data_IF_513898679890
#
_entry.id   IF_513898679890
#
_cell.length_a   1.000
_cell.length_b   1.000
_cell.length_c   1.000
_cell.angle_alpha   90.00
_cell.angle_beta   90.00
_cell.angle_gamma   90.00
#
_symmetry.space_group_name_H-M   'P 1'
#
loop_
_entity.id
_entity.type
_entity.pdbx_description
1 polymer ?
#
# COMPACT_ATOMS: atom_id res chain seq x y z
N UNK A 1 -2.17 21.97 -16.95
CA UNK A 1 -1.61 20.85 -17.52
C UNK A 1 -2.34 19.74 -16.20
N UNK A 2 -2.76 18.69 -16.51
CA UNK A 2 -3.41 17.72 -15.51
C UNK A 2 -1.62 17.35 -15.12
N UNK A 3 -1.64 16.80 -13.81
CA UNK A 3 -0.24 16.27 -13.08
C UNK A 3 0.08 14.82 -14.02
N UNK A 4 -0.91 14.10 -13.92
CA UNK A 4 -0.90 12.79 -15.15
C UNK A 4 -0.35 13.33 -16.58
N UNK A 5 -0.67 14.49 -17.04
CA UNK A 5 -0.28 14.81 -18.24
C UNK A 5 0.88 15.22 -18.61
N UNK A 6 1.54 16.07 -17.37
CA UNK A 6 2.70 16.70 -17.15
C UNK A 6 3.78 15.05 -17.20
N UNK A 7 3.37 14.11 -16.23
CA UNK A 7 4.47 13.02 -15.96
C UNK A 7 4.57 12.25 -17.55
N UNK A 8 3.37 12.36 -18.06
CA UNK A 8 3.51 11.49 -19.74
C UNK A 8 4.26 12.38 -20.58
N UNK A 9 4.08 13.85 -20.80
CA UNK A 9 5.26 14.40 -21.45
C UNK A 9 6.66 14.41 -20.95
N UNK A 10 7.01 14.69 -19.43
CA UNK A 10 8.54 14.85 -19.37
C UNK A 10 8.99 13.18 -19.56
N UNK A 11 8.21 12.18 -19.41
CA UNK A 11 8.39 10.68 -20.20
C UNK A 11 8.35 10.59 -21.96
N UNK A 12 7.63 10.79 -22.46
CA UNK A 12 7.82 11.45 -23.97
C UNK A 12 9.63 11.83 -24.32
N UNK A 13 9.72 13.42 -22.78
CA UNK A 13 10.47 14.55 -22.95
C UNK A 13 12.04 13.20 -23.15
N UNK A 14 11.62 13.07 -21.91
CA UNK A 14 12.88 11.54 -21.86
C UNK A 14 13.43 10.91 -22.52
N UNK A 15 12.09 10.18 -23.24
CA UNK A 15 12.84 9.32 -24.68
C UNK A 15 12.97 9.54 -25.33
N UNK A 16 12.91 11.25 -25.88
CA UNK A 16 13.06 11.96 -27.22
C UNK A 16 14.97 12.29 -26.70
N UNK A 17 15.31 12.58 -25.47
CA UNK A 17 16.75 13.06 -24.58
C UNK A 17 17.53 11.78 -24.81
N UNK A 18 16.83 10.46 -24.50
CA UNK A 18 17.50 9.02 -24.47
C UNK A 18 17.90 8.71 -26.55
N UNK A 19 17.12 8.93 -27.21
CA UNK A 19 17.41 8.62 -28.63
C UNK A 19 18.57 10.30 -28.95
N UNK A 20 18.05 11.18 -28.83
CA UNK A 20 19.23 12.32 -28.97
C UNK A 20 20.44 11.86 -28.54
N UNK A 21 20.42 11.67 -27.51
CA UNK A 21 21.57 11.40 -26.80
C UNK A 21 22.53 10.39 -27.27
N UNK A 22 21.67 9.20 -27.92
CA UNK A 22 22.20 7.86 -28.11
C UNK A 22 22.79 8.64 -29.66
N UNK A 23 21.96 9.18 -30.47
CA UNK A 23 22.61 9.65 -31.83
C UNK A 23 24.12 10.24 -31.48
N UNK A 24 23.74 11.03 -30.94
CA UNK A 24 24.85 12.50 -30.83
C UNK A 24 26.01 11.68 -30.28
N UNK A 25 26.66 10.68 -29.26
CA UNK A 25 27.38 9.82 -29.15
C UNK A 25 27.62 8.98 -30.52
N UNK A 26 26.91 8.26 -30.94
CA UNK A 26 27.06 7.98 -32.43
C UNK A 26 27.63 8.80 -33.56
N UNK A 27 27.19 10.06 -33.66
CA UNK A 27 27.95 10.84 -34.80
C UNK A 27 29.24 11.64 -34.07
N UNK A 28 29.14 11.38 -32.95
CA UNK A 28 31.05 11.91 -32.58
C UNK A 28 32.04 11.07 -33.03
N UNK A 29 31.66 10.03 -33.59
CA UNK A 29 32.75 8.64 -33.82
C UNK A 29 32.17 8.17 -35.24
N UNK A 30 31.63 9.10 -35.97
CA UNK A 30 31.46 8.97 -37.84
C UNK A 30 30.68 7.41 -37.76
N UNK A 31 29.65 7.51 -36.84
CA UNK A 31 28.47 6.13 -36.37
C UNK A 31 29.20 5.04 -36.02
N UNK A 32 27.83 3.96 -36.85
CA UNK A 32 27.87 3.07 -36.21
C UNK A 32 29.20 1.95 -36.13
N UNK A 33 30.29 2.42 -37.12
CA UNK A 33 31.43 1.79 -37.27
C UNK A 33 32.59 2.11 -36.01
N UNK A 34 32.13 3.34 -35.72
CA UNK A 34 33.19 4.42 -34.59
C UNK A 34 33.09 3.80 -33.10
N UNK A 35 31.86 2.82 -33.31
CA UNK A 35 31.65 2.70 -31.30
C UNK A 35 32.30 2.15 -31.04
N UNK A 36 33.42 1.50 -31.01
CA UNK A 36 35.19 1.00 -30.64
C UNK A 36 35.76 2.05 -30.08
N UNK A 37 35.70 3.21 -30.59
CA UNK A 37 36.07 5.03 -29.93
C UNK A 37 35.37 5.61 -28.88
N UNK A 38 33.73 5.10 -28.36
CA UNK A 38 33.36 5.16 -27.18
C UNK A 38 33.78 4.74 -26.48
N UNK A 39 33.92 5.39 -24.70
CA UNK A 39 34.45 4.40 -23.77
C UNK A 39 33.36 3.85 -23.12
N UNK A 40 32.17 3.94 -23.40
CA UNK A 40 30.64 3.63 -22.79
C UNK A 40 29.65 2.76 -23.83
N UNK A 41 28.97 2.54 -23.75
CA UNK A 41 28.79 1.77 -24.77
C UNK A 41 26.99 3.09 -24.98
N UNK A 42 26.82 2.98 -26.48
CA UNK A 42 25.71 4.43 -26.94
C UNK A 42 24.90 4.58 -26.08
N UNK A 43 24.00 3.57 -25.47
CA UNK A 43 23.25 3.36 -24.52
C UNK A 43 22.83 4.55 -23.22
N UNK A 44 24.31 4.36 -22.33
CA UNK A 44 24.93 4.98 -21.45
C UNK A 44 24.60 6.54 -21.75
N UNK A 45 24.88 6.85 -22.77
CA UNK A 45 24.76 8.73 -23.52
C UNK A 45 23.44 8.38 -23.32
N UNK A 46 22.51 8.25 -23.82
CA UNK A 46 21.12 8.10 -23.63
C UNK A 46 20.89 8.17 -22.74
N UNK A 47 20.25 6.85 -21.74
CA UNK A 47 20.83 7.25 -20.49
C UNK A 47 21.30 8.39 -19.47
N UNK A 48 22.16 8.66 -19.68
CA UNK A 48 22.89 10.22 -19.18
C UNK A 48 21.74 11.43 -19.22
N UNK A 49 21.48 11.60 -20.81
CA UNK A 49 20.79 12.83 -21.09
C UNK A 49 18.74 12.29 -20.70
N UNK A 50 18.66 11.61 -20.67
CA UNK A 50 17.05 11.30 -20.02
C UNK A 50 17.09 11.47 -18.80
N UNK A 51 18.18 11.02 -18.06
CA UNK A 51 18.16 11.24 -16.18
C UNK A 51 18.38 12.66 -16.19
N UNK A 52 18.85 13.61 -16.94
CA UNK A 52 19.63 14.77 -16.76
C UNK A 52 18.11 15.94 -17.04
N UNK A 53 17.44 14.76 -18.50
CA UNK A 53 16.31 15.81 -18.80
C UNK A 53 14.88 15.43 -18.04
N UNK A 54 15.09 14.42 -17.28
CA UNK A 54 13.59 14.23 -16.50
C UNK A 54 13.57 14.49 -14.88
N UNK A 55 15.27 14.25 -14.41
CA UNK A 55 15.47 14.69 -12.88
C UNK A 55 15.27 15.43 -12.03
N UNK A 56 15.73 16.33 -12.98
CA UNK A 56 15.66 17.98 -12.03
C UNK A 56 13.92 18.76 -12.28
N UNK A 57 13.40 18.31 -13.55
CA UNK A 57 12.42 18.31 -13.77
C UNK A 57 11.08 17.77 -13.49
N UNK A 58 11.36 16.73 -12.33
CA UNK A 58 10.45 15.73 -11.80
C UNK A 58 10.63 16.59 -10.41
N UNK A 59 11.85 16.79 -9.89
CA UNK A 59 11.96 17.14 -8.54
C UNK A 59 11.39 18.35 -8.36
N UNK A 60 11.52 19.41 -9.27
CA UNK A 60 10.66 20.95 -9.05
C UNK A 60 8.88 20.19 -8.92
N UNK A 61 8.76 19.48 -9.96
CA UNK A 61 7.41 19.45 -9.91
C UNK A 61 6.92 18.84 -8.27
N UNK A 62 7.40 17.76 -7.82
CA UNK A 62 7.20 17.09 -6.52
C UNK A 62 7.53 18.36 -5.51
N UNK A 63 8.51 19.15 -5.46
CA UNK A 63 8.40 20.48 -4.49
C UNK A 63 7.34 21.06 -4.45
N UNK A 64 6.61 21.44 -5.98
CA UNK A 64 5.52 22.12 -6.34
C UNK A 64 4.12 21.55 -5.98
N UNK A 65 4.14 20.44 -6.50
CA UNK A 65 3.07 19.79 -5.34
C UNK A 65 2.83 19.14 -4.37
N UNK A 66 4.11 19.00 -3.57
CA UNK A 66 3.65 19.43 -2.25
C UNK A 66 3.87 20.31 -1.25
N UNK A 67 3.83 21.51 -1.75
CA UNK A 67 3.62 23.24 -1.12
C UNK A 67 2.43 23.92 -2.20
N UNK A 68 1.85 23.36 -2.90
CA UNK A 68 1.25 23.49 -3.86
C UNK A 68 0.11 24.06 -2.76
N UNK A 69 -0.88 23.13 -1.53
CA UNK A 69 -2.02 23.24 -1.49
C UNK A 69 -1.88 24.45 -0.33
N UNK A 70 -0.49 24.35 0.51
CA UNK A 70 -0.35 25.15 1.37
C UNK A 70 -0.11 26.98 1.03
N UNK A 71 0.13 26.56 -0.28
CA UNK A 71 0.67 28.56 -0.87
C UNK A 71 -0.30 29.04 -1.19
N UNK A 72 -1.19 27.83 -2.19
CA UNK A 72 -2.78 28.35 -2.54
C UNK A 72 -3.41 28.78 -1.67
N UNK A 73 -3.97 27.94 -0.20
CA UNK A 73 -4.34 28.42 0.46
C UNK A 73 -4.15 29.71 1.32
N UNK A 74 -2.77 30.05 2.05
CA UNK A 74 -2.38 30.95 2.31
C UNK A 74 -2.81 32.21 0.99
N UNK A 75 -2.49 32.25 -0.03
CA UNK A 75 -3.04 33.53 -0.77
C UNK A 75 -4.17 33.79 -0.87
N UNK A 76 -5.20 32.74 -0.77
CA UNK A 76 -6.77 32.92 -0.93
C UNK A 76 -6.77 33.47 0.19
N UNK A 77 -6.95 33.32 1.49
CA UNK A 77 -6.65 33.47 2.77
C UNK A 77 -6.41 34.53 2.99
N UNK A 78 -5.18 35.50 2.44
CA UNK A 78 -4.81 36.45 1.95
C UNK A 78 -5.61 37.49 1.57
N UNK A 79 -6.69 37.08 0.33
CA UNK A 79 -7.36 38.09 -0.13
C UNK A 79 -7.96 37.98 -0.08
N UNK A 80 -9.50 37.42 0.86
CA UNK A 80 -10.43 37.38 1.78
C UNK A 80 -10.37 38.89 2.58
N UNK A 81 -11.40 39.39 2.63
CA UNK A 81 -12.18 40.16 3.78
C UNK A 81 -11.49 40.64 5.09
N UNK A 82 -11.24 41.34 5.53
CA UNK A 82 -10.76 41.08 7.25
C UNK A 82 -11.39 40.77 7.76
N UNK A 83 -12.50 41.34 7.83
CA UNK A 83 -13.47 40.37 8.76
C UNK A 83 -13.52 38.77 8.79
N UNK A 84 -13.43 38.29 7.67
CA UNK A 84 -13.25 36.67 7.51
C UNK A 84 -11.71 36.35 8.27
N UNK A 85 -10.66 37.30 7.91
CA UNK A 85 -9.82 36.83 8.01
C UNK A 85 -9.53 36.91 9.48
N UNK A 86 -10.02 37.55 10.43
CA UNK A 86 -9.97 37.42 12.12
C UNK A 86 -11.24 37.12 12.68
N UNK A 87 -11.51 36.12 12.26
CA UNK A 87 -12.52 34.86 12.66
C UNK A 87 -11.45 33.71 13.85
N UNK A 88 -11.64 33.10 14.59
CA UNK A 88 -11.28 32.16 15.82
C UNK A 88 -10.71 31.42 14.60
N UNK A 89 -9.52 30.75 14.98
CA UNK A 89 -8.97 29.53 14.00
C UNK A 89 -9.80 28.51 13.99
N UNK A 90 -10.63 28.03 14.33
CA UNK A 90 -11.20 26.61 14.26
C UNK A 90 -12.08 27.37 13.09
N UNK A 91 -12.93 28.19 13.29
CA UNK A 91 -13.66 28.88 12.42
C UNK A 91 -13.13 29.10 11.19
N UNK A 92 -12.25 29.52 10.80
CA UNK A 92 -11.29 30.01 9.69
C UNK A 92 -10.66 28.69 9.03
N UNK A 93 -10.69 27.85 9.61
CA UNK A 93 -10.40 26.24 9.00
C UNK A 93 -11.77 25.44 8.58
N UNK A 94 -12.71 25.90 9.18
CA UNK A 94 -13.82 25.33 8.41
C UNK A 94 -14.42 26.27 7.25
N UNK A 95 -13.95 27.10 7.45
CA UNK A 95 -14.85 28.31 6.41
C UNK A 95 -13.19 27.72 5.17
N UNK A 96 -12.39 27.94 5.27
CA UNK A 96 -11.13 27.34 4.13
C UNK A 96 -11.27 25.90 3.69
N UNK A 97 -11.69 24.97 4.49
CA UNK A 97 -12.62 23.48 3.82
C UNK A 97 -14.09 23.80 3.14
N UNK A 98 -14.30 24.92 3.82
CA UNK A 98 -15.96 24.69 2.65
C UNK A 98 -15.19 25.01 1.51
N UNK A 99 -14.88 26.59 1.12
CA UNK A 99 -14.29 27.06 0.31
C UNK A 99 -13.35 25.78 -0.73
N UNK A 100 -12.61 24.70 -0.18
CA UNK A 100 -12.19 23.90 -0.58
C UNK A 100 -13.02 23.04 -1.88
N UNK A 101 -14.01 22.23 -0.54
CA UNK A 101 -15.09 21.74 -1.01
C UNK A 101 -16.00 22.48 -2.24
N UNK A 102 -16.17 23.65 -2.12
CA UNK A 102 -16.64 24.00 -3.07
C UNK A 102 -15.80 24.02 -4.61
N UNK A 103 -14.54 25.00 -4.58
CA UNK A 103 -13.72 24.71 -5.89
C UNK A 103 -13.58 23.66 -6.38
N UNK A 104 -14.17 22.23 -5.70
CA UNK A 104 -13.76 21.12 -5.87
C UNK A 104 -15.00 20.58 -6.65
N UNK A 105 -16.23 21.13 -6.27
CA UNK A 105 -17.68 20.94 -6.45
C UNK A 105 -18.29 19.86 -5.90
N UNK A 106 -17.57 19.92 -4.42
CA UNK A 106 -18.01 18.76 -2.99
C UNK A 106 -19.17 19.68 -2.54
N UNK A 107 -20.17 18.86 -1.76
CA UNK A 107 -21.30 19.26 -0.70
C UNK A 107 -20.40 20.19 0.63
N UNK A 108 -20.94 21.47 0.77
CA UNK A 108 -20.25 22.37 1.82
C UNK A 108 -21.22 22.37 3.31
N UNK A 109 -20.49 22.57 4.31
CA UNK A 109 -21.47 22.77 5.59
C UNK A 109 -22.40 23.85 5.60
N UNK A 110 -22.85 24.71 5.41
CA UNK A 110 -23.40 25.93 5.55
C UNK A 110 -23.73 26.53 4.22
N UNK A 111 -24.61 27.61 4.19
CA UNK A 111 -25.50 28.41 3.46
C UNK A 111 -23.78 28.94 2.43
N UNK A 112 -23.78 28.72 0.91
CA UNK A 112 -22.63 29.51 0.21
C UNK A 112 -22.80 30.99 0.17
N UNK A 113 -22.24 31.72 0.66
CA UNK A 113 -22.04 33.21 0.52
C UNK A 113 -21.51 33.63 -0.65
N UNK A 114 -21.32 34.73 -0.99
CA UNK A 114 -21.29 35.82 -2.14
C UNK A 114 -19.41 35.08 -2.02
N UNK A 115 -19.25 35.65 -0.96
CA UNK A 115 -17.17 35.90 -0.42
C UNK A 115 -17.06 34.48 -0.73
N UNK A 116 -17.45 32.76 -0.04
CA UNK A 116 -17.55 32.26 -0.03
C UNK A 116 -17.19 31.48 -1.49
N UNK A 117 -18.29 31.48 -2.40
CA UNK A 117 -17.81 31.87 -3.91
C UNK A 117 -17.08 32.59 -4.70
N UNK A 118 -16.62 33.31 -4.11
CA UNK A 118 -15.33 34.34 -4.66
C UNK A 118 -14.25 33.99 -4.46
N UNK A 119 -14.07 33.65 -3.46
CA UNK A 119 -13.02 32.76 -2.55
C UNK A 119 -12.70 31.39 -3.47
N UNK A 120 -13.33 30.46 -3.64
CA UNK A 120 -13.32 29.83 -4.48
C UNK A 120 -13.16 29.72 -6.19
N UNK A 121 -13.75 30.54 -6.46
CA UNK A 121 -13.18 30.88 -8.13
C UNK A 121 -12.02 31.71 -7.90
N UNK A 122 -11.46 32.00 -7.11
CA UNK A 122 -9.93 33.04 -7.16
C UNK A 122 -9.06 31.59 -6.60
N UNK A 123 -9.42 30.26 -5.92
CA UNK A 123 -8.46 29.49 -6.27
C UNK A 123 -8.60 28.55 -7.30
N UNK A 124 -10.06 28.24 -7.24
CA UNK A 124 -9.85 27.97 -9.02
C UNK A 124 -8.62 28.28 -10.13
N UNK A 125 -8.64 29.47 -10.14
CA UNK A 125 -7.64 30.56 -10.50
C UNK A 125 -6.24 30.13 -10.46
N UNK A 126 -6.30 30.51 -9.09
CA UNK A 126 -4.41 29.96 -8.52
C UNK A 126 -4.03 28.58 -9.12
N UNK A 127 -4.97 27.71 -8.85
CA UNK A 127 -4.62 26.39 -9.24
C UNK A 127 -4.78 26.33 -10.99
N UNK A 128 -5.50 26.53 -11.32
CA UNK A 128 -5.22 26.93 -12.97
C UNK A 128 -3.70 28.00 -13.22
N UNK A 129 -3.92 28.76 -12.89
CA UNK A 129 -2.08 29.19 -13.25
C UNK A 129 -0.98 28.65 -12.30
N UNK A 130 -1.04 28.14 -11.22
CA UNK A 130 -0.05 26.97 -10.81
C UNK A 130 0.15 25.84 -11.16
N UNK A 131 -0.92 25.07 -12.36
CA UNK A 131 -0.66 23.96 -13.36
C UNK A 131 0.18 24.08 -14.34
N UNK A 132 -0.38 25.74 -14.97
CA UNK A 132 0.22 26.21 -16.20
C UNK A 132 1.61 26.38 -16.05
N UNK A 133 1.94 27.06 -14.92
CA UNK A 133 3.57 27.83 -14.58
C UNK A 133 4.15 26.51 -14.46
N UNK A 134 4.09 25.43 -13.48
CA UNK A 134 4.54 24.07 -13.42
C UNK A 134 4.70 23.65 -14.35
N UNK A 135 4.25 23.57 -15.19
CA UNK A 135 3.87 22.65 -16.64
C UNK A 135 5.27 23.32 -17.66
N UNK A 136 5.46 24.35 -17.22
CA UNK A 136 5.98 25.79 -18.41
C UNK A 136 7.73 25.36 -17.65
N UNK A 137 7.31 25.82 -16.36
CA UNK A 137 8.91 25.67 -15.57
C UNK A 137 9.53 24.43 -15.90
N UNK A 138 8.73 23.27 -15.59
CA UNK A 138 9.35 21.55 -15.62
C UNK A 138 9.38 21.70 -16.72
N UNK A 139 8.93 22.01 -17.99
CA UNK A 139 9.31 21.81 -19.55
C UNK A 139 10.56 22.73 -19.95
N UNK A 140 10.53 23.26 -18.74
CA UNK A 140 11.68 24.33 -19.39
C UNK A 140 13.10 23.88 -18.86
N UNK A 141 12.87 23.38 -17.72
CA UNK A 141 14.60 22.37 -16.98
C UNK A 141 14.66 21.51 -17.51
N UNK A 142 13.56 20.57 -18.14
CA UNK A 142 14.02 19.42 -18.76
C UNK A 142 14.75 19.72 -20.30
N UNK A 143 13.93 20.86 -20.86
CA UNK A 143 14.62 20.80 -22.01
C UNK A 143 16.20 21.53 -21.82
N UNK A 144 16.19 22.74 -20.98
CA UNK A 144 17.38 23.14 -20.70
C UNK A 144 18.45 22.19 -20.13
N UNK A 145 18.05 21.60 -18.99
CA UNK A 145 18.76 20.15 -18.48
C UNK A 145 19.21 19.03 -19.34
N UNK A 146 18.43 18.91 -20.42
CA UNK A 146 18.90 18.00 -21.38
C UNK A 146 19.54 17.97 -22.57
N UNK A 147 19.62 19.45 -22.81
CA UNK A 147 20.46 19.72 -23.95
C UNK A 147 21.83 20.49 -23.65
N UNK A 148 21.61 20.87 -22.30
CA UNK A 148 23.04 20.75 -21.35
C UNK A 148 23.98 19.51 -21.51
N UNK A 149 22.98 18.51 -21.05
CA UNK A 149 24.10 17.15 -20.68
C UNK A 149 24.20 16.50 -22.04
N UNK A 150 23.26 17.04 -23.33
CA UNK A 150 23.53 16.43 -24.95
C UNK A 150 25.01 16.85 -25.29
N UNK A 151 24.69 18.62 -24.82
CA UNK A 151 26.09 19.24 -25.51
C UNK A 151 27.14 18.57 -25.04
N UNK A 152 27.49 18.05 -23.81
CA UNK A 152 28.60 17.40 -22.87
C UNK A 152 28.93 16.10 -23.37
N UNK A 153 27.92 16.02 -24.26
CA UNK A 153 28.17 14.48 -24.84
C UNK A 153 29.85 14.49 -25.32
N UNK A 154 30.92 13.62 -25.13
CA UNK A 154 32.14 13.43 -25.84
C UNK A 154 32.47 12.08 -25.55
N UNK A 155 33.44 11.56 -26.92
CA UNK A 155 33.83 10.24 -27.13
C UNK A 155 34.18 9.43 -25.81
N UNK A 156 35.00 10.44 -24.98
CA UNK A 156 36.27 10.29 -23.74
C UNK A 156 35.49 9.75 -22.51
N UNK A 157 34.12 10.49 -22.43
CA UNK A 157 33.29 10.70 -21.40
C UNK A 157 33.05 9.57 -20.89
N UNK A 158 33.16 9.23 -19.75
CA UNK A 158 32.67 8.11 -18.92
C UNK A 158 31.07 7.99 -18.47
N UNK A 159 30.26 7.55 -19.51
CA UNK A 159 28.95 7.78 -19.64
C UNK A 159 27.80 6.72 -18.34
N UNK A 160 29.12 5.57 -18.72
CA UNK A 160 28.52 4.39 -17.43
C UNK A 160 28.35 4.79 -16.12
N UNK A 161 29.89 5.15 -15.66
CA UNK A 161 29.94 5.76 -14.14
C UNK A 161 29.33 6.78 -13.82
N UNK A 162 28.48 7.54 -15.13
CA UNK A 162 27.81 8.85 -14.48
C UNK A 162 25.99 8.52 -14.32
N UNK A 163 25.64 7.59 -14.75
CA UNK A 163 24.57 7.11 -14.97
C UNK A 163 24.22 6.52 -13.38
N UNK A 164 25.49 5.37 -13.21
CA UNK A 164 25.62 4.30 -11.86
C UNK A 164 25.70 5.21 -11.02
N UNK A 165 26.51 6.60 -11.22
CA UNK A 165 26.49 7.44 -9.61
C UNK A 165 24.75 8.17 -9.85
N UNK A 166 23.90 8.35 -10.45
CA UNK A 166 23.25 9.24 -10.54
C UNK A 166 22.02 7.64 -9.92
N UNK A 167 22.14 6.61 -10.50
CA UNK A 167 21.19 5.57 -10.05
C UNK A 167 21.57 5.19 -8.87
N UNK A 168 22.83 5.53 -8.17
CA UNK A 168 23.15 5.00 -6.78
C UNK A 168 23.19 5.83 -5.89
N UNK A 169 23.06 7.11 -6.44
CA UNK A 169 21.93 8.05 -5.50
C UNK A 169 20.83 8.17 -5.17
N UNK A 170 19.84 7.94 -6.44
CA UNK A 170 18.79 7.64 -6.29
C UNK A 170 18.10 6.18 -5.44
N UNK A 171 19.24 5.35 -5.09
CA UNK A 171 18.49 4.38 -4.71
C UNK A 171 19.18 4.82 -3.36
N UNK A 172 20.14 5.05 -2.68
CA UNK A 172 20.85 5.64 -1.85
C UNK A 172 19.44 6.56 -0.69
N UNK A 173 18.94 7.61 -1.48
CA UNK A 173 18.23 8.54 -1.30
C UNK A 173 16.36 7.56 -0.67
N UNK A 174 16.44 6.65 -1.59
CA UNK A 174 15.09 6.16 -1.51
C UNK A 174 15.06 5.21 -0.50
N UNK A 175 16.12 4.90 -0.16
CA UNK A 175 16.22 3.99 1.01
C UNK A 175 16.71 4.65 2.41
N UNK A 176 17.32 6.08 2.38
CA UNK A 176 17.11 6.70 3.46
C UNK A 176 15.64 6.91 3.88
N UNK A 177 15.20 7.74 2.60
CA UNK A 177 13.65 7.41 3.11
C UNK A 177 12.63 6.90 3.57
N UNK A 178 12.88 5.57 3.34
CA UNK A 178 12.25 4.64 3.44
C UNK A 178 12.95 4.54 5.21
N UNK A 179 13.92 4.17 5.61
CA UNK A 179 14.91 3.84 6.99
C UNK A 179 14.34 5.12 7.88
N UNK A 180 14.01 6.40 7.64
CA UNK A 180 13.66 7.67 7.86
C UNK A 180 12.21 7.83 8.29
N UNK A 181 11.64 6.96 7.71
CA UNK A 181 10.18 6.73 7.36
C UNK A 181 9.10 5.70 8.85
N UNK A 182 10.66 4.50 8.83
CA UNK A 182 10.33 3.74 9.64
C UNK A 182 11.03 4.11 11.22
N UNK A 183 11.95 4.79 11.43
CA UNK A 183 12.04 5.52 12.48
C UNK A 183 11.15 7.00 13.27
N UNK A 184 10.24 7.65 12.06
CA UNK A 184 8.91 8.38 12.34
C UNK A 184 8.37 8.00 12.77
N UNK A 185 7.91 6.44 11.94
CA UNK A 185 6.65 5.72 12.76
C UNK A 185 6.87 4.91 13.87
N UNK A 186 7.94 4.22 14.13
CA UNK A 186 8.77 4.09 15.61
C UNK A 186 8.73 4.96 16.81
N UNK A 187 9.29 6.32 16.30
CA UNK A 187 9.28 7.26 17.49
C UNK A 187 7.99 7.99 17.91
N UNK A 188 6.93 8.07 16.66
CA UNK A 188 5.68 8.70 16.23
C UNK A 188 4.61 7.93 17.17
N UNK A 189 4.81 6.49 17.17
CA UNK A 189 3.78 5.20 18.21
C UNK A 189 4.75 5.27 19.55
N UNK A 190 6.24 5.34 19.73
CA UNK A 190 6.59 6.12 21.39
C UNK A 190 6.36 7.20 21.56
N UNK A 191 6.04 8.15 21.13
CA UNK A 191 5.65 9.20 21.73
C UNK A 191 4.55 9.36 22.05
N UNK A 192 3.39 8.71 21.61
CA UNK A 192 2.62 8.81 21.75
C UNK A 192 1.62 8.05 22.41
N UNK A 193 2.29 7.24 22.28
CA UNK A 193 2.16 5.61 23.63
C UNK A 193 2.63 6.40 25.10
N UNK A 194 3.70 6.99 25.12
CA UNK A 194 4.42 7.90 26.41
C UNK A 194 3.08 8.88 27.12
N UNK A 195 2.41 9.53 25.88
CA UNK A 195 1.46 10.40 26.13
C UNK A 195 0.32 9.81 26.74
N UNK A 196 0.21 9.04 26.32
CA UNK A 196 -1.33 7.75 26.67
C UNK A 196 -0.85 7.00 28.22
N UNK A 197 0.29 6.76 28.27
CA UNK A 197 0.83 5.94 29.91
C UNK A 197 0.49 7.22 30.43
N UNK A 198 0.91 7.97 30.69
CA UNK A 198 0.95 9.73 31.58
C UNK A 198 -0.64 9.80 32.04
N UNK A 199 -1.16 9.39 31.34
CA UNK A 199 -3.18 9.75 31.56
C UNK A 199 -3.93 8.29 32.07
N UNK A 200 -3.18 6.96 31.22
CA UNK A 200 -3.42 6.05 32.22
C UNK A 200 -2.07 4.99 32.58
N UNK A 201 -3.21 4.30 34.09
CA UNK A 201 -1.77 3.67 34.46
C UNK A 201 -1.50 2.59 33.66
N UNK A 202 -0.37 1.92 33.27
CA UNK A 202 0.17 0.98 32.90
C UNK A 202 -0.94 -0.48 32.99
N UNK A 203 -1.04 -0.71 34.28
CA UNK A 203 -1.64 -1.40 35.04
C UNK A 203 -3.23 -1.71 34.57
N UNK A 204 -3.50 -0.47 35.13
CA UNK A 204 -5.28 -0.04 34.10
C UNK A 204 -5.10 -1.15 32.52
N UNK A 205 -4.25 -0.31 31.88
CA UNK A 205 -4.37 -0.72 30.65
C UNK A 205 -3.97 -2.38 30.54
N UNK A 206 -3.08 -3.07 31.33
CA UNK A 206 -2.72 -4.73 30.91
C UNK A 206 -3.56 -5.57 31.76
N UNK A 207 -4.12 -4.90 32.52
CA UNK A 207 -4.86 -6.21 33.37
C UNK A 207 -6.77 -5.29 33.52
N UNK A 208 -7.05 -4.23 32.47
CA UNK A 208 -8.26 -4.22 32.65
C UNK A 208 -8.69 -4.66 31.52
N UNK A 209 -10.30 -4.84 31.61
CA UNK A 209 -11.00 -6.11 31.35
C UNK A 209 -12.44 -5.20 30.76
N UNK A 210 -12.18 -3.93 30.29
CA UNK A 210 -12.93 -3.28 29.41
C UNK A 210 -12.68 -2.74 28.44
N UNK A 211 -12.92 -2.66 27.40
CA UNK A 211 -12.28 -1.43 26.22
C UNK A 211 -13.79 -0.71 25.71
N UNK A 212 -13.62 0.33 26.30
CA UNK A 212 -14.31 1.59 25.74
C UNK A 212 -13.56 2.44 25.22
N UNK A 213 -13.19 2.83 24.84
CA UNK A 213 -12.43 4.25 24.23
C UNK A 213 -13.52 5.35 23.75
N UNK A 214 -14.46 5.30 23.35
CA UNK A 214 -15.56 6.07 22.71
C UNK A 214 -15.90 6.96 23.77
N UNK A 215 -16.53 6.45 25.56
CA UNK A 215 -16.88 6.99 26.58
C UNK A 215 -15.38 8.27 27.02
N UNK A 216 -14.16 8.45 26.46
CA UNK A 216 -13.56 9.25 26.87
C UNK A 216 -13.52 10.39 25.62
N UNK A 217 -14.21 10.06 24.53
CA UNK A 217 -13.97 11.31 23.67
C UNK A 217 -14.95 12.16 23.17
N UNK A 218 -16.29 12.18 24.34
CA UNK A 218 -17.51 12.73 24.44
C UNK A 218 -17.14 14.09 25.47
N UNK A 219 -17.07 15.32 25.25
CA UNK A 219 -17.19 16.48 26.54
C UNK A 219 -18.54 16.45 27.46
N UNK A 220 -19.50 16.04 27.21
CA UNK A 220 -20.73 16.14 27.42
C UNK A 220 -20.75 14.77 28.84
N UNK A 221 -19.73 13.67 29.02
CA UNK A 221 -19.99 13.01 29.94
C UNK A 221 -18.41 13.10 31.23
N UNK A 222 -19.40 13.84 31.88
CA UNK A 222 -18.39 13.93 33.50
C UNK A 222 -18.47 12.79 33.95
N UNK A 223 -17.32 12.41 33.93
CA UNK A 223 -17.08 11.31 34.92
C UNK A 223 -16.17 9.38 34.47
N UNK A 224 -16.40 9.60 33.02
CA UNK A 224 -15.86 8.42 32.52
C UNK A 224 -14.53 8.17 32.10
N UNK A 225 -13.74 7.90 32.94
CA UNK A 225 -12.37 7.78 32.61
C UNK A 225 -12.50 6.56 31.44
N UNK A 226 -12.00 6.99 30.44
CA UNK A 226 -12.23 5.39 28.97
C UNK A 226 -11.54 4.23 29.51
N UNK A 227 -12.42 3.29 29.39
CA UNK A 227 -11.45 1.97 29.48
C UNK A 227 -10.46 1.21 28.56
N UNK A 228 -9.33 1.60 28.88
CA UNK A 228 -8.54 0.81 27.49
C UNK A 228 -7.84 -0.35 28.33
N UNK A 229 -8.41 -1.53 28.73
CA UNK A 229 -8.35 -2.46 28.86
C UNK A 229 -7.26 -3.38 27.47
N UNK A 230 -6.44 -3.92 27.87
CA UNK A 230 -5.89 -4.88 26.77
C UNK A 230 -6.71 -6.48 26.63
N UNK A 231 -6.94 -6.90 27.75
CA UNK A 231 -7.53 -7.96 27.75
C UNK A 231 -8.73 -8.75 26.67
N UNK A 232 -9.67 -7.71 26.29
CA UNK A 232 -10.97 -7.59 25.94
C UNK A 232 -9.94 -7.91 24.57
N UNK A 233 -8.97 -6.79 23.82
CA UNK A 233 -8.17 -6.89 22.41
C UNK A 233 -7.15 -8.27 22.70
N UNK A 234 -6.25 -8.88 23.37
CA UNK A 234 -6.00 -9.78 23.19
C UNK A 234 -6.99 -11.08 22.89
N UNK A 235 -7.91 -11.12 24.13
CA UNK A 235 -8.89 -12.15 23.79
C UNK A 235 -9.72 -11.95 22.66
N UNK A 236 -9.85 -11.17 22.21
CA UNK A 236 -10.76 -11.20 20.82
C UNK A 236 -10.33 -11.64 20.04
N UNK A 237 -9.03 -11.18 19.41
CA UNK A 237 -7.99 -11.54 18.82
C UNK A 237 -7.80 -12.36 17.95
N UNK A 238 -7.10 -13.18 19.79
CA UNK A 238 -7.08 -14.82 20.05
C UNK A 238 -8.35 -15.96 19.15
N UNK A 239 -9.34 -15.05 20.08
CA UNK A 239 -10.98 -15.58 19.87
C UNK A 239 -10.97 -15.71 18.03
N UNK A 240 -11.00 -14.65 17.13
CA UNK A 240 -11.65 -14.71 16.05
C UNK A 240 -10.26 -15.45 15.24
N UNK A 241 -8.72 -15.41 15.51
CA UNK A 241 -7.36 -16.41 14.72
C UNK A 241 -8.11 -17.37 15.22
N UNK A 242 -8.48 -17.97 16.28
CA UNK A 242 -8.72 -19.61 16.78
C UNK A 242 -9.86 -19.92 15.54
N UNK A 243 -10.99 -19.19 15.71
CA UNK A 243 -12.21 -19.93 14.93
C UNK A 243 -11.76 -19.57 13.07
N UNK A 244 -10.59 -18.52 12.66
CA UNK A 244 -10.32 -18.10 11.44
C UNK A 244 -9.50 -19.51 10.92
N UNK A 245 -8.28 -20.46 11.89
CA UNK A 245 -7.99 -21.61 12.20
C UNK A 245 -8.59 -22.74 11.70
N UNK A 246 -9.13 -22.68 12.60
CA UNK A 246 -10.65 -23.89 12.65
C UNK A 246 -10.91 -23.78 11.30
N UNK A 247 -11.15 -23.58 10.64
CA UNK A 247 -12.02 -22.95 9.41
C UNK A 247 -10.52 -23.11 8.63
N UNK A 248 -9.87 -22.50 8.12
CA UNK A 248 -8.43 -22.53 7.11
C UNK A 248 -8.07 -22.99 7.14
N UNK A 249 -7.43 -24.08 8.04
CA UNK A 249 -6.51 -24.88 8.49
C UNK A 249 -6.99 -26.76 7.78
N UNK A 250 -8.50 -27.07 8.05
CA UNK A 250 -8.69 -28.37 7.61
C UNK A 250 -9.14 -27.80 5.93
N UNK A 251 -9.89 -27.08 5.73
CA UNK A 251 -10.01 -26.62 4.36
C UNK A 251 -9.03 -25.92 3.33
N UNK A 252 -8.12 -25.46 3.87
CA UNK A 252 -6.73 -25.04 3.27
C UNK A 252 -6.03 -26.56 2.91
N UNK A 253 -5.66 -27.29 3.56
CA UNK A 253 -5.03 -28.50 3.87
C UNK A 253 -5.57 -29.61 3.11
N UNK A 254 -6.89 -29.67 2.97
CA UNK A 254 -7.56 -30.80 2.19
C UNK A 254 -7.11 -30.01 0.73
N UNK A 255 -7.74 -29.20 0.75
CA UNK A 255 -8.06 -28.27 -0.65
C UNK A 255 -5.63 -28.66 -1.51
N UNK A 256 -5.21 -28.55 -0.34
CA UNK A 256 -3.83 -28.87 -0.46
C UNK A 256 -3.56 -30.67 -0.98
N UNK A 257 -3.59 -30.86 -0.29
CA UNK A 257 -3.91 -32.27 -0.74
C UNK A 257 -4.66 -32.90 -1.79
N UNK A 258 -5.79 -32.33 -2.02
CA UNK A 258 -6.46 -32.61 -3.40
C UNK A 258 -5.47 -32.24 -4.61
N UNK A 259 -5.27 -31.02 -4.38
CA UNK A 259 -4.59 -30.33 -5.62
C UNK A 259 -3.22 -31.07 -5.99
N UNK A 260 -2.45 -31.05 -4.83
CA UNK A 260 -1.32 -32.16 -5.41
C UNK A 260 -1.49 -33.31 -6.04
N UNK A 261 -1.81 -33.79 -4.94
CA UNK A 261 -1.83 -35.84 -5.16
C UNK A 261 -3.32 -36.09 -6.19
N UNK A 262 -4.31 -35.71 -5.86
CA UNK A 262 -5.59 -36.22 -6.30
C UNK A 262 -6.03 -36.13 -7.43
N UNK A 263 -5.86 -34.33 -8.13
CA UNK A 263 -6.54 -33.12 -9.08
C UNK A 263 -5.42 -33.51 -10.27
N UNK A 264 -6.57 -33.84 -11.55
CA UNK A 264 -5.97 -33.73 -12.74
C UNK A 264 -5.24 -32.59 -13.40
N UNK A 265 -4.64 -32.30 -14.75
CA UNK A 265 -4.01 -31.18 -14.74
C UNK A 265 -5.40 -30.30 -14.93
N UNK A 266 -6.30 -30.58 -15.65
CA UNK A 266 -7.15 -29.50 -15.91
C UNK A 266 -7.45 -28.50 -14.84
N UNK A 267 -8.18 -29.57 -13.62
CA UNK A 267 -8.88 -29.26 -12.36
C UNK A 267 -7.87 -28.13 -11.77
N UNK A 268 -6.07 -28.56 -11.52
CA UNK A 268 -5.11 -27.76 -10.99
C UNK A 268 -5.17 -26.45 -11.67
N UNK A 269 -4.78 -26.26 -13.04
CA UNK A 269 -4.62 -24.84 -14.37
C UNK A 269 -6.32 -24.23 -13.75
N UNK A 270 -7.15 -24.59 -13.16
CA UNK A 270 -8.39 -23.55 -12.89
C UNK A 270 -7.91 -23.53 -11.34
N UNK A 271 -8.02 -24.27 -10.50
CA UNK A 271 -8.46 -24.12 -9.06
C UNK A 271 -7.00 -23.37 -8.46
N UNK A 272 -5.71 -23.98 -9.21
CA UNK A 272 -4.77 -22.88 -8.28
C UNK A 272 -4.83 -21.59 -8.47
N UNK A 273 -4.78 -21.03 -9.81
CA UNK A 273 -5.13 -19.09 -10.00
C UNK A 273 -6.41 -18.64 -9.33
N UNK A 274 -7.41 -19.55 -8.92
CA UNK A 274 -8.77 -19.11 -8.28
C UNK A 274 -7.82 -18.75 -6.54
N UNK A 275 -7.56 -19.89 -6.50
CA UNK A 275 -7.14 -20.03 -5.07
C UNK A 275 -6.00 -18.30 -5.28
N UNK A 276 -5.43 -18.06 -5.27
CA UNK A 276 -4.03 -17.10 -6.03
C UNK A 276 -4.95 -15.97 -6.18
N UNK A 277 -5.89 -15.97 -7.07
CA UNK A 277 -6.79 -14.84 -6.68
C UNK A 277 -7.34 -14.41 -5.45
N UNK A 278 -7.96 -15.21 -5.28
CA UNK A 278 -8.57 -15.03 -3.16
C UNK A 278 -7.20 -14.34 -2.48
N UNK A 279 -6.43 -15.01 -2.36
CA UNK A 279 -5.36 -13.84 -1.67
C UNK A 279 -4.95 -12.76 -2.06
N UNK A 280 -5.61 -12.15 -3.08
CA UNK A 280 -5.18 -10.97 -3.59
C UNK A 280 -6.13 -9.86 -3.70
N UNK A 281 -7.50 -10.39 -3.09
CA UNK A 281 -8.39 -9.72 -2.73
C UNK A 281 -8.17 -8.96 -1.66
N UNK A 282 -8.47 -7.58 -1.65
CA UNK A 282 -7.95 -6.62 -0.66
C UNK A 282 -8.58 -6.90 0.92
N UNK A 283 -7.94 -6.42 1.87
CA UNK A 283 -8.55 -7.35 3.52
C UNK A 283 -9.88 -6.10 3.65
N UNK A 284 -10.00 -5.13 3.17
CA UNK A 284 -11.21 -4.23 3.64
C UNK A 284 -12.41 -4.55 2.62
N UNK A 285 -12.06 -5.13 1.87
CA UNK A 285 -13.32 -5.92 0.77
C UNK A 285 -14.06 -7.04 1.74
N UNK A 286 -13.08 -8.17 2.51
CA UNK A 286 -13.89 -8.70 3.51
C UNK A 286 -13.98 -8.52 4.90
N UNK A 287 -13.47 -7.49 5.39
CA UNK A 287 -13.95 -6.41 6.53
C UNK A 287 -15.51 -5.91 5.96
N UNK A 288 -15.71 -5.20 4.80
CA UNK A 288 -17.05 -4.83 4.35
C UNK A 288 -18.09 -6.00 4.65
N UNK A 289 -17.60 -7.10 3.71
CA UNK A 289 -18.57 -8.32 3.65
C UNK A 289 -18.75 -8.80 4.83
N UNK A 290 -18.18 -8.98 6.19
CA UNK A 290 -18.21 -9.63 6.95
C UNK A 290 -19.81 -8.73 7.95
N UNK A 291 -19.14 -7.78 7.89
CA UNK A 291 -20.22 -6.68 8.65
C UNK A 291 -21.08 -6.40 7.83
N UNK A 292 -21.69 -6.07 6.34
CA UNK A 292 -23.00 -6.06 5.72
C UNK A 292 -23.23 -7.35 5.42
N UNK A 293 -22.88 -8.32 4.83
CA UNK A 293 -23.11 -9.64 4.86
C UNK A 293 -23.59 -10.93 5.63
N UNK A 294 -22.52 -11.03 6.45
CA UNK A 294 -22.22 -12.14 7.06
C UNK A 294 -23.05 -11.98 8.19
N UNK A 295 -22.39 -10.97 9.00
CA UNK A 295 -22.69 -10.77 10.39
C UNK A 295 -24.26 -10.73 10.57
N UNK A 296 -24.87 -9.93 9.45
CA UNK A 296 -26.28 -9.60 9.54
C UNK A 296 -27.32 -11.18 9.25
N UNK A 297 -26.40 -12.09 8.53
CA UNK A 297 -27.04 -13.26 8.35
C UNK A 297 -27.05 -14.38 9.64
N UNK A 298 -25.24 -13.83 10.30
CA UNK A 298 -25.74 -15.09 11.08
C UNK A 298 -26.24 -14.84 12.13
N UNK A 299 -26.55 -13.12 12.65
CA UNK A 299 -27.93 -12.92 13.46
C UNK A 299 -28.89 -13.35 13.24
N UNK A 300 -29.31 -13.21 12.06
CA UNK A 300 -30.95 -13.80 11.71
C UNK A 300 -31.12 -15.32 11.78
N UNK A 301 -29.70 -16.25 11.32
CA UNK A 301 -30.15 -17.35 11.42
C UNK A 301 -30.24 -17.90 12.75
N UNK A 302 -28.96 -16.93 14.06
CA UNK A 302 -29.45 -17.29 15.35
C UNK A 302 -30.88 -16.68 15.77
N UNK A 303 -31.51 -16.06 15.56
CA UNK A 303 -32.78 -15.28 16.24
C UNK A 303 -33.76 -16.65 15.78
N UNK A 304 -33.73 -17.06 14.66
CA UNK A 304 -34.91 -18.09 13.97
C UNK A 304 -34.54 -19.01 15.10
N UNK A 305 -33.21 -19.51 15.69
CA UNK A 305 -32.95 -20.49 16.63
C UNK A 305 -33.34 -20.35 18.04
N UNK A 306 -34.39 -18.82 18.55
CA UNK A 306 -33.93 -18.30 19.33
C UNK A 306 -32.48 -17.88 20.07
N UNK A 307 -31.67 -17.43 19.21
CA UNK A 307 -30.48 -17.26 19.88
C UNK A 307 -30.22 -15.79 20.11
N UNK A 308 -29.17 -14.81 21.04
CA UNK A 308 -29.34 -13.78 21.12
C UNK A 308 -28.23 -13.53 20.87
N UNK A 309 -28.07 -13.01 19.27
CA UNK A 309 -26.98 -13.10 18.45
C UNK A 309 -26.10 -11.54 18.60
N UNK A 310 -24.95 -11.51 18.43
CA UNK A 310 -24.91 -9.90 18.37
C UNK A 310 -24.10 -9.50 16.87
N UNK A 311 -24.41 -8.50 16.19
CA UNK A 311 -24.24 -8.41 14.96
C UNK A 311 -22.41 -8.10 14.60
N UNK A 312 -21.92 -7.61 16.07
CA UNK A 312 -20.41 -7.26 16.39
C UNK A 312 -20.15 -8.64 16.78
N UNK A 313 -20.61 -9.65 16.35
CA UNK A 313 -19.60 -11.35 16.85
C UNK A 313 -18.22 -11.83 16.35
N UNK A 314 -17.42 -12.41 16.89
CA UNK A 314 -16.20 -12.92 16.56
C UNK A 314 -16.54 -13.91 15.48
N UNK A 315 -17.87 -14.74 15.79
CA UNK A 315 -17.75 -16.01 14.90
C UNK A 315 -18.10 -15.48 13.18
N UNK A 316 -18.95 -14.36 12.93
CA UNK A 316 -18.79 -13.55 12.20
C UNK A 316 -17.54 -13.00 11.53
N UNK A 317 -16.56 -12.43 12.08
CA UNK A 317 -14.98 -12.04 12.06
C UNK A 317 -14.23 -13.35 11.59
N UNK A 318 -14.59 -14.18 12.66
CA UNK A 318 -13.70 -15.32 12.34
C UNK A 318 -13.51 -16.04 11.19
N UNK A 319 -15.49 -16.05 11.02
CA UNK A 319 -15.19 -17.36 9.43
C UNK A 319 -15.23 -16.54 8.07
N UNK A 320 -14.80 -15.15 8.15
CA UNK A 320 -14.41 -14.17 7.64
C UNK A 320 -13.44 -14.39 6.79
N UNK A 321 -12.28 -14.44 8.10
CA UNK A 321 -10.74 -14.31 8.14
C UNK A 321 -10.71 -16.01 8.09
N UNK A 322 -10.98 -16.85 8.25
CA UNK A 322 -10.73 -18.31 7.82
C UNK A 322 -11.15 -18.42 6.53
N UNK A 323 -11.85 -17.21 5.77
CA UNK A 323 -12.07 -17.56 4.43
C UNK A 323 -10.64 -16.86 3.57
N UNK A 324 -10.72 -15.64 4.22
CA UNK A 324 -9.26 -14.95 3.65
C UNK A 324 -8.19 -15.85 3.80
N UNK A 325 -7.75 -16.65 4.90
CA UNK A 325 -6.53 -17.39 5.32
C UNK A 325 -6.98 -18.44 4.61
N UNK A 326 -8.09 -19.48 3.86
CA UNK A 326 -7.73 -20.67 2.84
C UNK A 326 -6.71 -20.34 1.76
N UNK A 327 -6.57 -19.85 1.28
CA UNK A 327 -5.48 -19.64 -0.06
C UNK A 327 -4.20 -19.76 0.27
N UNK A 328 -3.56 -19.29 1.76
CA UNK A 328 -2.20 -19.15 2.63
C UNK A 328 -2.56 -20.42 2.71
N UNK A 329 -2.64 -20.71 3.74
CA UNK A 329 -2.79 -22.73 3.97
C UNK A 329 -2.57 -23.44 2.80
N UNK A 330 -3.95 -23.64 1.67
CA UNK A 330 -3.93 -23.89 0.61
C UNK A 330 -2.32 -24.19 -0.38
N UNK A 331 -2.47 -23.05 -0.75
CA UNK A 331 -1.16 -22.69 -1.42
C UNK A 331 0.57 -23.21 -1.25
N UNK A 332 0.89 -22.52 0.32
CA UNK A 332 1.86 -23.31 1.37
C UNK A 332 2.17 -24.90 1.09
N UNK A 333 0.99 -25.26 1.68
CA UNK A 333 0.36 -26.84 1.86
C UNK A 333 0.94 -27.39 0.57
N UNK A 334 0.28 -26.97 -0.33
CA UNK A 334 0.73 -27.11 -1.88
C UNK A 334 1.29 -27.51 -2.20
N UNK A 335 2.30 -26.42 -1.88
CA UNK A 335 3.97 -26.24 -2.56
C UNK A 335 4.72 -27.03 -1.77
N UNK A 336 4.63 -27.08 -0.44
CA UNK A 336 5.32 -28.43 0.61
C UNK A 336 5.40 -29.74 0.44
N UNK A 337 3.97 -30.12 -0.35
CA UNK A 337 3.72 -31.68 -0.50
C UNK A 337 4.06 -31.55 -1.85
N UNK A 338 4.19 -30.86 -2.53
CA UNK A 338 4.65 -31.40 -4.25
C UNK A 338 6.56 -31.10 -4.08
N UNK A 339 6.74 -30.91 -3.37
CA UNK A 339 8.07 -30.80 -3.11
C UNK A 339 8.79 -32.14 -2.49
N UNK A 340 8.01 -32.93 -1.92
CA UNK A 340 8.54 -34.12 -1.57
C UNK A 340 8.84 -35.14 -3.00
N UNK A 341 10.46 -35.71 -2.18
CA UNK A 341 10.63 -36.42 -4.30
C UNK A 341 9.99 -37.11 -4.16
N UNK A 342 10.00 -37.44 -5.60
CA UNK A 342 8.72 -38.33 -6.25
C UNK A 342 9.10 -39.93 -6.62
N UNK A 343 10.01 -40.34 -5.82
CA UNK A 343 10.75 -41.31 -5.85
C UNK A 343 10.31 -42.40 -4.22
N UNK A 344 10.14 -41.19 -3.31
CA UNK A 344 9.19 -41.46 -2.22
C UNK A 344 8.20 -42.20 -2.60
N UNK A 345 6.83 -41.49 -3.56
CA UNK A 345 6.17 -41.77 -4.14
C UNK A 345 6.20 -43.24 -4.74
N UNK A 346 6.77 -43.37 -5.69
CA UNK A 346 7.22 -44.46 -6.73
C UNK A 346 8.23 -46.15 -5.58
N UNK A 347 8.42 -45.69 -4.28
CA UNK A 347 8.84 -46.61 -3.60
C UNK A 347 7.87 -47.06 -2.83
N UNK A 348 6.79 -46.38 -2.41
CA UNK A 348 5.55 -46.50 -1.56
C UNK A 348 4.79 -47.71 -2.44
N UNK A 349 4.79 -47.28 -4.08
CA UNK A 349 3.79 -47.80 -4.84
C UNK A 349 4.46 -49.75 -5.16
N UNK A 350 5.90 -49.24 -5.36
CA UNK A 350 6.63 -50.44 -5.72
C UNK A 350 6.28 -51.77 -4.30
N UNK A 351 5.98 -51.06 -2.80
CA UNK A 351 5.62 -51.93 -1.99
C UNK A 351 4.29 -52.23 -1.80
N UNK A 352 3.36 -51.99 -2.51
CA UNK A 352 1.94 -52.29 -3.07
C UNK A 352 1.20 -51.73 -2.07
N UNK A 353 1.34 -50.06 -1.68
CA UNK A 353 0.52 -48.96 -0.98
C UNK A 353 -0.38 -48.68 -2.18
N UNK A 354 -1.69 -48.56 -1.46
CA UNK A 354 -2.46 -47.74 -2.39
C UNK A 354 -1.98 -45.88 -2.36
N UNK A 355 -2.59 -45.28 -3.10
CA UNK A 355 -2.20 -43.88 -3.18
C UNK A 355 -2.75 -42.94 -1.98
N UNK A 356 -3.70 -43.40 -1.10
CA UNK A 356 -3.98 -43.12 0.00
C UNK A 356 -3.28 -43.50 1.32
N UNK A 357 -2.86 -44.52 1.50
CA UNK A 357 -1.74 -44.94 2.17
C UNK A 357 -0.36 -43.94 1.78
N UNK A 358 0.09 -43.86 0.27
CA UNK A 358 1.20 -43.23 0.23
C UNK A 358 0.89 -42.24 0.38
N UNK A 359 0.06 -41.22 0.62
CA UNK A 359 -0.40 -39.55 1.25
C UNK A 359 -0.25 -39.49 2.82
N UNK A 360 -0.93 -40.45 3.10
CA UNK A 360 -1.07 -40.84 4.65
C UNK A 360 0.04 -41.39 5.40
N UNK A 361 1.06 -41.77 4.79
CA UNK A 361 1.75 -42.47 5.85
C UNK A 361 3.09 -42.11 5.33
N UNK A 362 3.31 -41.48 4.07
CA UNK A 362 4.42 -41.29 2.97
C UNK A 362 4.66 -39.68 3.22
N UNK A 363 3.77 -39.23 2.43
CA UNK A 363 3.91 -37.67 1.64
C UNK A 363 3.97 -36.91 3.00
N UNK A 364 2.55 -36.82 3.85
CA UNK A 364 1.96 -36.11 5.08
C UNK A 364 3.15 -36.19 6.12
N UNK A 365 3.40 -37.30 6.86
CA UNK A 365 4.64 -37.35 7.38
C UNK A 365 5.69 -36.79 6.69
N UNK A 366 6.14 -36.73 5.76
CA UNK A 366 7.56 -36.27 5.32
C UNK A 366 7.08 -34.18 5.05
N UNK A 367 5.96 -34.02 4.51
CA UNK A 367 5.86 -32.62 4.76
C UNK A 367 5.00 -32.24 5.44
N UNK A 368 5.08 -33.10 6.84
CA UNK A 368 4.21 -32.14 7.83
C UNK A 368 5.16 -31.23 8.48
N UNK A 369 6.76 -30.65 8.74
CA UNK A 369 7.54 -29.47 9.10
C UNK A 369 6.87 -28.59 8.29
N UNK A 370 7.13 -28.55 6.70
CA UNK A 370 6.39 -27.39 5.88
C UNK A 370 5.21 -27.11 6.48
N UNK A 371 4.32 -27.88 6.11
CA UNK A 371 2.32 -27.51 6.64
C UNK A 371 3.12 -26.84 7.42
N UNK A 372 3.28 -27.62 8.63
CA UNK A 372 3.09 -26.63 10.57
C UNK A 372 3.88 -25.19 10.12
N UNK A 373 4.96 -25.19 9.30
CA UNK A 373 5.42 -23.47 8.78
C UNK A 373 4.31 -22.68 8.34
N UNK A 374 3.70 -23.13 7.44
CA UNK A 374 2.71 -22.66 6.46
C UNK A 374 1.33 -22.47 7.58
N UNK A 375 0.96 -23.30 8.34
CA UNK A 375 -0.02 -23.12 9.50
C UNK A 375 0.76 -21.92 10.53
N UNK A 376 1.71 -21.51 10.59
CA UNK A 376 2.47 -20.66 11.64
C UNK A 376 1.91 -19.48 11.09
N UNK A 377 1.82 -19.28 9.76
CA UNK A 377 2.47 -18.47 9.09
C UNK A 377 1.10 -17.16 8.50
N UNK A 378 0.20 -18.40 8.33
CA UNK A 378 -1.24 -18.30 8.52
C UNK A 378 -2.12 -18.06 9.68
N UNK A 379 -1.23 -18.32 10.79
CA UNK A 379 -1.84 -17.67 12.01
C UNK A 379 -0.85 -16.54 12.57
N UNK A 380 0.00 -16.35 12.45
CA UNK A 380 0.89 -15.13 12.33
C UNK A 380 -0.49 -13.53 11.51
N UNK A 381 -0.40 -14.01 10.26
CA UNK A 381 -1.37 -13.14 9.71
C UNK A 381 -2.60 -13.02 10.24
N UNK A 382 -3.44 -13.93 10.35
CA UNK A 382 -4.73 -13.86 11.15
C UNK A 382 -4.59 -12.66 13.02
N UNK A 383 -3.47 -13.00 13.48
CA UNK A 383 -3.53 -12.30 14.64
C UNK A 383 -3.03 -10.80 13.98
N UNK A 384 -2.45 -10.16 13.43
CA UNK A 384 -1.61 -9.18 12.30
C UNK A 384 -3.15 -8.01 11.63
N UNK A 385 -4.39 -9.33 11.03
CA UNK A 385 -4.85 -8.31 10.09
C UNK A 385 -6.13 -8.09 11.42
N UNK A 386 -6.44 -8.87 13.15
CA UNK A 386 -7.41 -8.60 13.64
C UNK A 386 -7.32 -7.21 14.45
N UNK A 387 -5.54 -6.30 14.85
CA UNK A 387 -5.45 -5.46 15.23
C UNK A 387 -5.55 -4.12 14.92
#
# INVERSE_FOLDING_TARGET
MQVSVLILVLLGVMAFAYHFGRRRSLGTVGGSAGVRNLHSLPAYYGFYTALWAGLPALFVAAIWIFFEGSVITSMVVESMPADLRGLPEAQLGLLVNDITNLANGNIVSGEISEDMQRAADHMNELRSIGRIALGVVALSIALGAGSLAWRAIAPTMRARNRVETIVSGLLIASSLIAILTTVGIVLSVLFESFRFFQKIPVTDFLFGLEWSPQTALRADQVGASGAFGAIPLFAGTLLISFIALLVAVPVGLMSAIYLSDYAGPRMRAYAKPVLEVLAGVPTVVYGFFAALTLAPALRGAGEALGLTVSSESALAAGLVMGIMIIPFVSSLSDDVINAVPQSLRDAAYALGATKSETIRQVILPAALPGIMGGILLAASRAIGETM
#
